data_IF_184922901448
#
_entry.id   IF_184922901448
#
_cell.length_a   1.000
_cell.length_b   1.000
_cell.length_c   1.000
_cell.angle_alpha   90.00
_cell.angle_beta   90.00
_cell.angle_gamma   90.00
#
_symmetry.space_group_name_H-M   'P 1'
#
loop_
_entity.id
_entity.type
_entity.pdbx_description
1 polymer ?
#
# COMPACT_ATOMS: atom_id res chain seq x y z
N UNK A 1 4.52 -19.43 -6.62
CA UNK A 1 3.33 -18.84 -5.97
C UNK A 1 3.08 -17.63 -6.08
N UNK A 2 1.91 -16.67 -6.97
CA UNK A 2 1.70 -15.43 -6.41
C UNK A 2 1.06 -15.01 -5.28
N UNK A 3 1.55 -13.50 -5.03
CA UNK A 3 1.08 -13.20 -3.92
C UNK A 3 0.67 -11.54 -3.79
N UNK A 4 -0.38 -11.17 -3.85
CA UNK A 4 -1.02 -9.87 -3.94
C UNK A 4 -1.44 -9.89 -2.64
N UNK A 5 -0.92 -8.43 -2.10
CA UNK A 5 -0.98 -7.86 -0.92
C UNK A 5 -1.12 -6.29 -0.81
N UNK A 6 -1.53 -5.87 -2.03
CA UNK A 6 -1.35 -4.28 -2.38
C UNK A 6 -0.14 -4.11 -2.54
N UNK A 7 0.68 -2.83 -1.64
CA UNK A 7 2.11 -2.37 -1.06
C UNK A 7 2.49 -3.04 -0.37
N UNK A 8 2.12 -4.28 0.30
CA UNK A 8 2.93 -4.78 0.87
C UNK A 8 3.63 -6.30 0.51
N UNK A 9 2.83 -6.83 -0.95
CA UNK A 9 3.02 -7.63 -1.55
C UNK A 9 4.31 -8.16 -1.75
N UNK A 10 5.63 -7.42 -2.11
CA UNK A 10 6.84 -8.05 -1.74
C UNK A 10 7.37 -8.26 -0.52
N UNK A 11 7.28 -7.76 0.43
CA UNK A 11 7.42 -8.31 2.16
C UNK A 11 6.39 -9.21 2.42
N UNK A 12 5.07 -9.37 1.99
CA UNK A 12 4.70 -10.77 2.24
C UNK A 12 5.54 -12.21 1.50
N UNK A 13 6.07 -11.87 0.20
CA UNK A 13 6.46 -12.52 -0.91
C UNK A 13 7.80 -13.30 0.18
N UNK A 14 8.79 -12.02 0.86
CA UNK A 14 10.02 -12.32 1.68
C UNK A 14 9.65 -13.11 2.64
N UNK A 15 8.93 -12.54 3.45
CA UNK A 15 8.11 -13.44 4.66
C UNK A 15 8.31 -15.16 4.51
N UNK A 16 7.02 -15.29 3.37
CA UNK A 16 6.78 -16.72 3.12
C UNK A 16 8.43 -16.95 2.31
N UNK A 17 9.25 -16.76 1.55
CA UNK A 17 10.51 -17.19 1.27
C UNK A 17 11.46 -17.50 2.78
N UNK A 18 11.21 -16.84 3.40
CA UNK A 18 11.58 -16.69 5.29
C UNK A 18 11.32 -18.16 5.67
N UNK A 19 10.13 -18.09 6.05
CA UNK A 19 9.18 -18.99 6.63
C UNK A 19 9.55 -20.59 5.81
N UNK A 20 9.80 -20.69 4.62
CA UNK A 20 10.09 -21.87 3.62
C UNK A 20 11.62 -22.30 4.58
N UNK A 21 12.66 -21.64 4.20
CA UNK A 21 13.85 -21.47 4.86
C UNK A 21 14.17 -21.96 5.98
N UNK A 22 13.53 -21.59 7.43
CA UNK A 22 13.48 -21.75 8.65
C UNK A 22 12.81 -22.92 8.80
N UNK A 23 12.04 -22.95 8.52
CA UNK A 23 11.20 -24.62 8.42
C UNK A 23 11.98 -25.84 7.83
N UNK A 24 13.08 -25.48 7.31
CA UNK A 24 14.13 -26.49 6.67
C UNK A 24 12.95 -27.13 5.42
N UNK A 25 12.27 -26.97 5.04
CA UNK A 25 11.58 -27.43 3.21
C UNK A 25 11.84 -26.67 2.33
N UNK A 26 13.12 -25.50 2.04
CA UNK A 26 13.31 -25.07 1.08
C UNK A 26 14.68 -24.43 1.74
N UNK A 27 15.96 -24.58 0.92
CA UNK A 27 17.11 -24.76 1.01
C UNK A 27 17.27 -23.01 0.23
N UNK A 28 16.94 -23.03 -0.80
CA UNK A 28 17.08 -21.56 -1.08
C UNK A 28 15.43 -21.24 -1.76
N UNK A 29 15.09 -19.86 -1.84
CA UNK A 29 13.94 -18.97 -2.53
C UNK A 29 14.72 -17.71 -2.81
N UNK A 30 13.41 -17.38 -4.12
CA UNK A 30 13.84 -16.62 -4.42
C UNK A 30 12.48 -15.78 -4.11
N UNK A 31 12.69 -14.37 -4.15
CA UNK A 31 11.27 -13.75 -3.74
C UNK A 31 11.22 -11.92 -4.39
N UNK A 32 10.12 -12.06 -4.72
CA UNK A 32 10.51 -10.81 -5.99
C UNK A 32 9.04 -10.40 -6.04
N UNK A 33 8.92 -9.45 -7.10
CA UNK A 33 7.55 -8.68 -7.43
C UNK A 33 8.18 -7.77 -8.89
N UNK A 34 6.98 -7.40 -9.36
CA UNK A 34 6.89 -6.60 -10.84
C UNK A 34 5.45 -6.16 -10.73
N UNK A 35 5.66 -4.70 -11.20
CA UNK A 35 4.24 -3.98 -11.34
C UNK A 35 4.65 -3.33 -12.82
N UNK A 36 3.75 -2.99 -13.29
CA UNK A 36 3.57 -2.27 -15.07
C UNK A 36 2.30 -1.45 -14.84
N UNK A 37 2.43 -0.38 -13.94
CA UNK A 37 1.40 0.51 -13.59
C UNK A 37 0.95 1.08 -15.12
N UNK A 38 1.75 1.46 -16.18
CA UNK A 38 1.27 1.61 -17.11
C UNK A 38 0.72 1.01 -18.17
N UNK A 39 0.29 -0.32 -17.60
CA UNK A 39 -0.41 -1.40 -18.63
C UNK A 39 -1.68 -1.61 -17.74
N UNK A 40 -1.26 -1.91 -16.23
CA UNK A 40 -2.54 -2.09 -15.32
C UNK A 40 -2.77 -1.00 -14.06
N UNK A 41 -2.77 0.13 -14.57
CA UNK A 41 -3.16 1.48 -13.18
C UNK A 41 -3.41 1.30 -12.25
N UNK A 42 -2.84 1.52 -10.60
CA UNK A 42 -3.20 1.11 -9.28
C UNK A 42 -5.35 1.97 -9.70
N UNK A 43 -5.84 1.05 -8.85
CA UNK A 43 -7.17 1.04 -8.48
C UNK A 43 -7.98 0.30 -9.68
N UNK A 44 -7.17 -0.39 -10.88
CA UNK A 44 -8.41 -0.96 -12.19
C UNK A 44 -8.71 -1.87 -11.56
N UNK A 45 -8.81 -3.06 -10.52
CA UNK A 45 -9.84 -3.74 -10.16
C UNK A 45 -10.75 -3.12 -9.36
N UNK A 46 -10.26 -1.97 -8.71
CA UNK A 46 -11.75 -1.14 -8.43
C UNK A 46 -12.77 -0.64 -9.21
N UNK A 47 -12.53 0.00 -10.72
CA UNK A 47 -12.40 0.48 -11.97
C UNK A 47 -13.55 -0.45 -11.99
N UNK A 48 -12.63 -1.60 -12.61
CA UNK A 48 -13.45 -2.60 -13.74
C UNK A 48 -14.79 -3.45 -12.42
N UNK A 49 -14.98 -3.11 -11.31
CA UNK A 49 -15.94 -3.76 -10.65
C UNK A 49 -17.51 -2.75 -10.97
N UNK A 50 -17.53 -1.38 -11.55
CA UNK A 50 -18.60 -0.53 -11.32
C UNK A 50 -19.12 -1.13 -12.96
N UNK A 51 -18.60 -1.31 -13.96
CA UNK A 51 -19.31 -1.83 -15.26
C UNK A 51 -20.34 -3.00 -15.01
N UNK A 52 -20.04 -3.45 -13.98
CA UNK A 52 -20.49 -5.17 -13.88
C UNK A 52 -21.34 -4.83 -12.67
N UNK A 53 -21.47 -3.75 -12.24
CA UNK A 53 -22.56 -3.28 -11.12
C UNK A 53 -22.27 -4.18 -9.67
N UNK A 54 -20.73 -3.96 -9.74
CA UNK A 54 -20.47 -4.12 -8.30
C UNK A 54 -19.90 -2.79 -7.34
N UNK A 55 -20.24 -2.71 -6.18
CA UNK A 55 -19.74 -1.56 -5.47
C UNK A 55 -18.30 -1.83 -4.91
N UNK A 56 -17.41 -0.64 -5.30
CA UNK A 56 -15.98 -0.13 -4.35
C UNK A 56 -16.22 -1.25 -2.83
N UNK A 57 -14.68 -1.42 -2.53
CA UNK A 57 -14.97 -1.75 -1.24
C UNK A 57 -15.06 -0.93 -0.14
N UNK A 58 -14.99 0.40 -0.37
CA UNK A 58 -15.72 1.66 0.53
C UNK A 58 -17.19 1.60 0.25
N UNK A 59 -17.60 1.66 -0.64
CA UNK A 59 -18.42 1.61 -0.86
C UNK A 59 -20.04 0.00 -0.18
N UNK A 60 -19.07 -1.11 -0.11
CA UNK A 60 -19.76 -2.01 0.73
C UNK A 60 -20.49 -1.48 1.65
N UNK A 61 -22.01 -1.96 2.43
CA UNK A 61 -22.18 -2.14 3.03
C UNK A 61 -21.74 -2.08 4.52
N UNK A 62 -21.18 -2.95 4.40
CA UNK A 62 -20.21 -3.27 5.73
C UNK A 62 -19.28 -2.30 5.96
N UNK A 63 -18.57 -1.90 4.82
CA UNK A 63 -17.86 -0.68 5.19
C UNK A 63 -18.18 0.89 6.02
N UNK A 64 -19.25 1.33 5.06
CA UNK A 64 -20.16 2.04 5.29
C UNK A 64 -20.96 2.07 7.04
N UNK A 65 -21.17 0.96 7.13
CA UNK A 65 -21.89 0.89 8.83
C UNK A 65 -20.90 0.83 9.92
N UNK A 66 -19.22 0.59 9.48
CA UNK A 66 -18.51 0.60 10.25
C UNK A 66 -17.57 1.76 10.29
N UNK A 67 -17.47 2.36 9.19
CA UNK A 67 -16.79 3.65 8.66
C UNK A 67 -17.26 4.93 8.43
N UNK A 68 -18.64 4.75 8.17
CA UNK A 68 -19.10 5.91 7.34
C UNK A 68 -19.31 6.48 5.70
N UNK A 69 -18.95 6.83 5.62
CA UNK A 69 -18.81 7.96 3.92
C UNK A 69 -17.52 8.35 3.78
N UNK A 70 -16.94 8.41 4.83
CA UNK A 70 -15.82 9.45 4.48
C UNK A 70 -14.59 8.86 3.27
N UNK A 71 -14.04 10.19 2.90
CA UNK A 71 -12.79 9.87 2.18
C UNK A 71 -11.58 8.94 2.58
N UNK A 72 -11.50 7.78 1.74
CA UNK A 72 -10.67 6.56 1.65
C UNK A 72 -9.58 7.46 1.01
N UNK A 73 -8.16 7.58 1.65
CA UNK A 73 -7.46 8.50 0.62
C UNK A 73 -6.43 8.62 1.59
N UNK A 74 -4.55 7.94 1.30
CA UNK A 74 -3.65 8.68 1.90
C UNK A 74 -3.05 10.01 2.68
N UNK A 75 -3.79 10.87 1.57
CA UNK A 75 -3.78 12.33 1.69
C UNK A 75 -4.35 12.58 3.10
N UNK A 76 -5.32 12.35 2.91
CA UNK A 76 -6.43 12.10 4.22
C UNK A 76 -5.83 11.95 4.87
N UNK A 77 -4.95 10.48 5.30
CA UNK A 77 -4.33 10.05 6.59
C UNK A 77 -3.43 11.12 7.03
N UNK A 78 -2.96 11.51 5.90
CA UNK A 78 -1.52 12.46 6.55
C UNK A 78 -1.79 13.35 6.70
N UNK A 79 -2.89 14.24 6.43
CA UNK A 79 -3.55 15.54 6.98
C UNK A 79 -4.07 15.35 8.63
N UNK A 80 -5.35 14.25 8.73
CA UNK A 80 -5.32 13.76 10.15
C UNK A 80 -4.15 13.76 11.12
N UNK A 81 -3.06 12.87 10.50
CA UNK A 81 -1.99 12.42 11.51
C UNK A 81 -1.37 14.07 12.01
N UNK A 82 -1.04 14.72 10.56
CA UNK A 82 -0.38 16.14 10.79
C UNK A 82 -1.44 16.80 11.98
N UNK A 83 -2.50 17.00 11.54
CA UNK A 83 -3.67 17.80 12.60
C UNK A 83 -3.56 17.27 13.62
N UNK A 84 -3.29 15.79 13.89
CA UNK A 84 -3.48 15.06 15.25
C UNK A 84 -2.37 15.40 16.21
N UNK A 85 -1.42 15.35 15.71
CA UNK A 85 0.59 15.14 16.63
C UNK A 85 0.56 16.96 16.03
N UNK A 86 -0.19 17.62 15.41
CA UNK A 86 0.15 19.09 15.66
C UNK A 86 1.76 19.08 14.36
N UNK A 87 1.81 18.73 13.37
CA UNK A 87 2.77 18.65 12.72
C UNK A 87 2.61 19.52 11.76
N UNK A 88 4.21 20.66 11.77
CA UNK A 88 3.59 21.85 11.21
C UNK A 88 4.42 21.44 9.14
N UNK A 89 3.65 22.42 8.70
CA UNK A 89 4.14 22.04 7.32
C UNK A 89 5.29 22.00 7.11
N UNK A 90 6.03 22.92 7.68
CA UNK A 90 7.76 23.00 7.60
C UNK A 90 8.75 21.68 8.22
N UNK A 91 7.91 21.81 9.42
CA UNK A 91 8.59 19.78 9.30
C UNK A 91 8.42 19.08 8.33
N UNK A 92 6.78 18.52 8.03
CA UNK A 92 7.26 18.20 6.85
C UNK A 92 7.44 18.07 5.50
N UNK A 93 7.85 19.48 5.48
CA UNK A 93 8.88 19.75 4.18
C UNK A 93 10.05 19.58 4.50
N UNK A 94 10.78 19.58 5.78
CA UNK A 94 12.31 18.97 6.30
C UNK A 94 12.31 17.43 5.82
N UNK A 95 11.05 17.11 6.00
CA UNK A 95 11.25 15.55 6.42
C UNK A 95 11.21 15.18 5.16
N UNK A 96 10.64 15.49 3.97
CA UNK A 96 10.86 15.37 2.49
C UNK A 96 11.82 15.05 1.83
N UNK A 97 12.31 16.60 2.18
CA UNK A 97 13.86 17.07 1.95
C UNK A 97 14.55 16.24 2.24
N UNK A 98 14.58 15.94 3.43
CA UNK A 98 15.83 14.82 4.37
C UNK A 98 15.75 13.49 3.50
N UNK A 99 14.67 13.21 3.20
CA UNK A 99 13.96 11.76 2.30
C UNK A 99 14.99 11.89 1.08
N UNK A 100 14.61 12.70 -0.02
CA UNK A 100 15.83 12.94 -1.22
C UNK A 100 16.94 12.81 -1.19
N UNK A 101 17.45 13.81 0.10
CA UNK A 101 18.53 13.89 0.26
C UNK A 101 19.48 12.23 0.26
N UNK A 102 19.11 11.43 1.12
CA UNK A 102 19.42 10.25 1.58
C UNK A 102 19.24 9.33 0.41
N UNK A 103 18.50 9.38 -0.56
CA UNK A 103 17.98 9.03 -1.84
C UNK A 103 19.06 9.28 -2.91
N UNK A 104 19.85 10.24 -3.25
CA UNK A 104 20.73 10.82 -3.74
C UNK A 104 21.91 9.83 -3.44
N UNK A 105 22.66 9.10 -4.40
CA UNK A 105 23.92 8.80 -4.06
C UNK A 105 25.11 10.28 -3.62
N UNK A 106 26.02 8.97 -3.13
CA UNK A 106 27.04 10.27 -2.53
C UNK A 106 28.51 11.14 -3.94
#
# INVERSE_FOLDING_TARGET
>A
VTVDRQCDSSQQAVHFAAMGVMSGMQDLVIAGGVQSMNMIPIGAATALAKPIGLAGPTEARGWVERYGTQEVSQYRGAELMAERWNISREAMEVFALESNRRAMPP
#
